data_IF_210762453798
#
_entry.id   IF_210762453798
#
_cell.length_a   1.000
_cell.length_b   1.000
_cell.length_c   1.000
_cell.angle_alpha   90.00
_cell.angle_beta   90.00
_cell.angle_gamma   90.00
#
_symmetry.space_group_name_H-M   'P 1'
#
loop_
_entity.id
_entity.type
_entity.pdbx_description
1 polymer ?
#
# COMPACT_ATOMS: atom_id res chain seq x y z
N UNK A 1 6.58 -7.21 23.78
CA UNK A 1 6.09 -6.39 22.64
C UNK A 1 7.22 -5.84 22.82
N UNK A 2 7.77 -5.44 21.28
CA UNK A 2 8.85 -4.92 20.66
C UNK A 2 8.84 -2.57 21.54
N UNK A 3 9.51 -2.30 22.08
CA UNK A 3 9.27 -1.24 22.21
C UNK A 3 9.64 -0.40 21.24
N UNK A 4 10.69 -0.47 20.17
CA UNK A 4 10.78 0.52 19.12
C UNK A 4 9.24 -0.26 18.13
N UNK A 5 8.66 -1.05 18.12
CA UNK A 5 7.50 -1.00 16.91
C UNK A 5 6.42 -0.21 17.11
N UNK A 6 6.33 0.01 19.05
CA UNK A 6 5.25 1.16 19.73
C UNK A 6 5.62 2.12 19.76
N UNK A 7 6.67 2.79 19.59
CA UNK A 7 7.42 4.05 19.11
C UNK A 7 7.39 4.49 17.36
N UNK A 8 7.26 3.49 16.49
CA UNK A 8 6.93 3.60 15.46
C UNK A 8 5.55 3.99 15.19
N UNK A 9 4.44 3.01 15.89
CA UNK A 9 3.21 3.30 15.59
C UNK A 9 2.68 4.79 16.53
N UNK A 10 3.51 4.96 17.49
CA UNK A 10 3.10 6.26 18.25
C UNK A 10 3.39 7.92 17.29
N UNK A 11 4.28 7.45 16.37
CA UNK A 11 4.83 8.10 15.68
C UNK A 11 4.15 8.75 14.07
N UNK A 12 2.88 7.35 14.33
CA UNK A 12 2.10 7.74 13.08
C UNK A 12 0.99 8.99 13.48
N UNK A 13 0.06 10.09 12.74
CA UNK A 13 -0.63 11.00 13.14
C UNK A 13 -1.95 10.03 13.57
N UNK A 14 -1.98 9.30 13.63
CA UNK A 14 -3.51 8.15 13.59
C UNK A 14 -4.52 9.56 14.17
N UNK A 15 -5.56 9.34 13.38
CA UNK A 15 -6.73 10.07 13.88
C UNK A 15 -7.83 8.51 13.99
N UNK A 16 -8.76 8.44 14.77
CA UNK A 16 -9.87 7.53 14.99
C UNK A 16 -10.64 6.98 12.93
N UNK A 17 -10.61 8.05 12.59
CA UNK A 17 -11.61 7.93 11.08
C UNK A 17 -10.32 7.34 10.04
N UNK A 18 -9.39 7.00 10.40
CA UNK A 18 -8.19 6.91 9.01
C UNK A 18 -8.70 5.69 8.58
N UNK A 19 -8.21 5.80 7.26
CA UNK A 19 -8.20 4.94 6.72
C UNK A 19 -6.09 4.33 6.30
N UNK A 20 -6.22 3.00 6.89
CA UNK A 20 -4.60 2.91 7.07
C UNK A 20 -4.40 1.68 5.98
N UNK A 21 -3.22 2.06 5.52
CA UNK A 21 -2.73 1.03 4.59
C UNK A 21 -1.14 0.56 5.33
N UNK A 22 -1.13 -0.62 5.55
CA UNK A 22 0.17 -1.07 6.00
C UNK A 22 1.18 -2.10 5.02
N UNK A 23 2.30 -1.74 4.78
CA UNK A 23 3.36 -2.42 3.65
C UNK A 23 3.28 -3.46 4.23
N UNK A 24 3.92 -4.83 3.72
CA UNK A 24 4.80 -5.33 4.24
C UNK A 24 4.11 -6.09 6.03
N UNK A 25 2.68 -6.41 5.81
CA UNK A 25 2.22 -6.04 7.83
C UNK A 25 2.67 -6.96 8.67
N UNK A 26 3.84 -8.24 7.73
CA UNK A 26 4.04 -9.39 8.17
C UNK A 26 3.18 -10.24 9.03
N UNK A 27 3.43 -10.72 10.24
CA UNK A 27 2.45 -11.67 11.01
C UNK A 27 1.35 -10.28 12.08
N UNK A 28 1.12 -9.13 11.30
CA UNK A 28 0.09 -8.00 11.61
C UNK A 28 0.08 -7.85 13.67
N UNK A 29 1.23 -7.59 13.51
CA UNK A 29 1.85 -6.85 14.97
C UNK A 29 1.35 -5.35 15.25
N UNK A 30 1.82 -4.66 14.41
CA UNK A 30 1.63 -3.07 14.16
C UNK A 30 0.39 -3.16 13.78
N UNK A 31 -0.49 -3.99 13.05
CA UNK A 31 -1.64 -3.50 12.59
C UNK A 31 -2.50 -3.60 13.74
N UNK A 32 -2.11 -4.44 14.79
CA UNK A 32 -3.33 -4.68 15.97
C UNK A 32 -2.95 -3.19 16.85
N UNK A 33 -2.17 -2.40 16.69
CA UNK A 33 -1.67 -1.47 17.61
C UNK A 33 -2.43 0.09 16.83
N UNK A 34 -2.25 -0.29 15.29
CA UNK A 34 -3.36 0.64 14.44
C UNK A 34 -4.76 0.14 14.77
N UNK A 35 -5.12 -0.85 15.18
CA UNK A 35 -6.47 -1.16 14.74
C UNK A 35 -6.93 -0.54 16.44
N UNK A 36 -6.38 -0.86 17.40
CA UNK A 36 -6.81 -0.27 18.80
C UNK A 36 -7.11 1.15 19.13
N UNK A 37 -6.42 2.34 18.04
CA UNK A 37 -6.19 3.64 17.72
C UNK A 37 -7.47 4.15 16.77
N UNK A 38 -8.27 2.97 16.10
CA UNK A 38 -9.00 3.77 15.04
C UNK A 38 -10.57 2.76 16.08
N UNK A 39 -11.34 4.46 15.61
CA UNK A 39 -12.65 4.54 15.96
C UNK A 39 -13.64 4.76 14.73
N UNK A 40 -14.29 4.04 14.26
CA UNK A 40 -14.76 3.84 12.68
C UNK A 40 -14.01 4.04 11.57
N UNK A 41 -12.92 4.29 11.72
CA UNK A 41 -11.69 4.21 10.67
C UNK A 41 -11.31 2.46 10.19
N UNK A 42 -10.15 2.13 9.36
CA UNK A 42 -10.22 0.95 8.89
C UNK A 42 -8.49 1.07 8.32
N UNK A 43 -7.98 -0.63 8.77
CA UNK A 43 -6.36 -0.44 8.51
C UNK A 43 -6.87 -1.89 6.97
N UNK A 44 -5.81 -1.70 6.37
CA UNK A 44 -5.68 -2.94 5.30
C UNK A 44 -4.59 -3.09 5.54
N UNK A 45 -3.81 -4.12 5.40
CA UNK A 45 -2.77 -4.88 5.77
C UNK A 45 -1.95 -5.69 4.47
N UNK A 46 -1.38 -5.32 3.80
CA UNK A 46 -0.58 -6.31 2.69
C UNK A 46 0.69 -6.76 3.05
N UNK A 47 1.02 -8.29 2.72
CA UNK A 47 2.21 -9.10 2.69
C UNK A 47 2.36 -9.96 1.22
N UNK A 48 3.71 -10.04 0.67
CA UNK A 48 3.48 -11.18 -0.54
C UNK A 48 3.62 -12.43 0.22
N UNK A 49 3.46 -12.81 1.36
CA UNK A 49 3.76 -14.19 2.03
C UNK A 49 2.00 -14.53 2.22
N UNK A 50 1.33 -15.31 2.01
CA UNK A 50 0.38 -16.37 2.18
C UNK A 50 -0.07 -16.55 3.52
N UNK A 51 1.45 -17.21 4.07
CA UNK A 51 1.39 -17.78 5.80
C UNK A 51 1.53 -16.55 6.71
N UNK A 52 1.82 -15.37 6.33
CA UNK A 52 1.72 -13.82 6.77
C UNK A 52 0.78 -13.46 7.24
N UNK A 53 0.05 -13.45 6.29
CA UNK A 53 -1.33 -13.00 5.96
C UNK A 53 -2.46 -13.64 6.66
N UNK A 54 -2.14 -15.23 6.96
CA UNK A 54 -3.26 -16.34 7.96
C UNK A 54 -2.66 -15.86 9.08
N UNK A 55 -1.66 -15.53 9.47
CA UNK A 55 -1.29 -15.29 10.75
C UNK A 55 -1.89 -13.75 11.19
N UNK A 56 -1.44 -13.10 10.68
CA UNK A 56 -2.29 -11.78 10.64
C UNK A 56 -4.01 -11.80 11.08
N UNK A 57 -4.06 -12.47 10.20
CA UNK A 57 -5.64 -12.42 10.37
C UNK A 57 -6.00 -13.33 11.24
N UNK A 58 -5.13 -13.96 11.60
CA UNK A 58 -5.94 -14.92 12.77
C UNK A 58 -5.16 -13.85 14.12
N UNK A 59 -4.44 -13.29 14.15
CA UNK A 59 -3.73 -12.26 15.50
C UNK A 59 -5.05 -11.23 15.88
N UNK A 60 -5.47 -10.42 14.62
CA UNK A 60 -6.76 -9.60 14.68
C UNK A 60 -8.06 -9.81 14.21
N UNK A 61 -8.12 -10.72 14.50
CA UNK A 61 -9.84 -12.10 14.59
C UNK A 61 -10.75 -10.95 14.58
N UNK A 62 -10.42 -10.43 15.93
CA UNK A 62 -11.51 -9.65 16.34
C UNK A 62 -12.01 -7.85 15.32
N UNK A 63 -10.83 -7.46 15.17
CA UNK A 63 -11.12 -6.54 13.94
C UNK A 63 -11.19 -6.78 13.02
N UNK A 64 -10.79 -7.87 12.64
CA UNK A 64 -11.34 -8.33 10.90
C UNK A 64 -12.84 -8.66 11.14
N UNK A 65 -13.09 -9.40 12.39
CA UNK A 65 -14.68 -9.96 12.10
C UNK A 65 -15.59 -8.25 12.53
N UNK A 66 -14.99 -7.43 12.99
CA UNK A 66 -15.76 -5.93 13.15
C UNK A 66 -15.55 -5.26 11.61
N UNK A 67 -15.31 -5.62 10.82
CA UNK A 67 -14.79 -4.66 9.66
C UNK A 67 -13.82 -3.94 10.23
N UNK A 68 -12.92 -3.69 10.71
CA UNK A 68 -11.65 -2.87 10.84
C UNK A 68 -10.83 -2.84 10.40
N UNK A 69 -10.75 -3.52 10.29
CA UNK A 69 -9.11 -4.55 9.26
C UNK A 69 -9.58 -5.60 8.49
N UNK A 70 -8.75 -5.38 7.38
CA UNK A 70 -9.09 -6.41 5.82
C UNK A 70 -7.14 -6.57 5.74
N UNK A 71 -6.53 -8.24 5.32
CA UNK A 71 -5.83 -8.51 5.05
C UNK A 71 -5.49 -9.50 3.41
N UNK A 72 -4.44 -8.74 2.69
CA UNK A 72 -4.49 -9.38 1.71
C UNK A 72 -3.22 -10.01 0.91
N UNK A 73 -3.17 -10.71 0.55
CA UNK A 73 -1.60 -11.75 -0.30
C UNK A 73 -1.44 -10.60 -1.31
N UNK A 74 -0.69 -9.62 -1.34
CA UNK A 74 -0.05 -8.90 -2.09
C UNK A 74 1.30 -8.90 -2.26
N UNK A 75 1.86 -8.49 -2.87
CA UNK A 75 3.28 -7.72 -3.65
C UNK A 75 3.18 -6.28 -3.27
N UNK A 76 4.46 -5.74 -3.33
CA UNK A 76 4.15 -4.06 -3.66
C UNK A 76 4.58 -3.76 -5.28
N UNK A 77 5.15 -4.61 -6.16
CA UNK A 77 4.59 -4.62 -7.40
C UNK A 77 3.58 -5.32 -7.90
N UNK A 78 2.66 -5.91 -7.80
CA UNK A 78 1.28 -6.17 -7.91
C UNK A 78 0.40 -5.37 -7.27
N UNK A 79 0.71 -3.91 -6.42
CA UNK A 79 -0.16 -3.40 -5.54
C UNK A 79 -1.61 -2.90 -6.88
N UNK A 80 -2.76 -3.27 -6.36
CA UNK A 80 -4.17 -2.96 -7.09
C UNK A 80 -4.65 -2.98 -6.12
N UNK A 81 -5.21 -1.68 -5.38
CA UNK A 81 -6.09 -1.21 -4.41
C UNK A 81 -7.07 -0.46 -4.76
N UNK A 82 -7.39 -0.29 -6.11
CA UNK A 82 -8.43 0.29 -6.62
C UNK A 82 -8.64 1.29 -6.48
N UNK A 83 -9.65 2.20 -6.46
CA UNK A 83 -9.85 3.33 -5.96
C UNK A 83 -10.01 4.30 -4.82
N UNK A 84 -9.43 3.04 -4.06
CA UNK A 84 -9.26 3.10 -2.19
C UNK A 84 -7.92 4.32 -2.35
N UNK A 85 -8.57 5.22 -0.98
CA UNK A 85 -8.29 6.30 -0.52
C UNK A 85 -7.58 5.73 0.84
N UNK A 86 -6.31 6.43 1.62
CA UNK A 86 -5.71 6.26 2.36
C UNK A 86 -5.16 7.76 3.21
N UNK A 87 -5.23 7.39 4.19
CA UNK A 87 -4.87 8.85 5.25
C UNK A 87 -3.32 8.67 5.48
N UNK A 88 -3.08 7.45 5.91
CA UNK A 88 -1.55 7.39 6.10
C UNK A 88 -1.37 5.64 6.04
N UNK A 89 -0.08 6.02 5.07
CA UNK A 89 0.52 4.62 4.46
C UNK A 89 1.81 4.52 5.10
N UNK A 90 1.91 3.00 6.16
CA UNK A 90 3.45 3.37 6.37
C UNK A 90 3.67 1.51 6.05
N UNK A 91 5.30 1.30 6.49
CA UNK A 91 5.68 -0.19 6.40
C UNK A 91 6.94 -0.31 7.41
N UNK A 92 6.75 -0.97 8.23
CA UNK A 92 7.39 -1.43 9.54
C UNK A 92 8.34 -2.95 9.27
N UNK A 93 9.51 -2.76 8.99
CA UNK A 93 11.08 -3.76 8.70
C UNK A 93 10.42 -4.56 7.28
N UNK A 94 10.15 -3.57 6.50
CA UNK A 94 10.45 -4.06 4.68
C UNK A 94 11.43 -4.05 4.38
N UNK A 95 12.66 -4.92 4.19
CA UNK A 95 13.80 -4.70 3.81
C UNK A 95 14.59 -3.36 2.98
N UNK A 96 14.76 -2.26 3.22
CA UNK A 96 15.06 -1.29 2.18
C UNK A 96 13.82 -0.62 1.94
N UNK A 97 12.76 0.32 2.90
CA UNK A 97 12.39 1.49 1.81
C UNK A 97 11.86 2.78 2.89
N UNK A 98 12.16 3.72 2.83
CA UNK A 98 12.25 5.07 2.69
C UNK A 98 10.71 5.72 2.82
N UNK A 99 9.73 5.61 3.36
CA UNK A 99 8.47 6.37 2.46
C UNK A 99 9.04 8.09 3.30
N UNK A 100 8.12 9.04 1.95
CA UNK A 100 8.43 10.19 1.98
C UNK A 100 6.94 10.57 2.31
N UNK A 101 6.87 11.48 3.72
CA UNK A 101 5.49 12.03 3.82
C UNK A 101 4.99 13.04 2.93
N UNK A 102 3.68 12.77 2.37
CA UNK A 102 3.27 13.62 1.31
C UNK A 102 3.16 13.25 -0.24
N UNK A 103 3.59 12.10 -0.46
CA UNK A 103 3.33 11.12 -2.11
C UNK A 103 1.76 10.95 -2.36
N UNK A 104 0.91 11.70 -2.44
CA UNK A 104 0.02 10.69 -3.07
C UNK A 104 0.35 9.83 -3.93
N UNK A 105 -0.25 8.51 -3.77
CA UNK A 105 -0.13 7.13 -4.88
C UNK A 105 -0.89 8.04 -6.13
N UNK A 106 0.78 7.85 -7.36
CA UNK A 106 0.27 8.57 -8.43
C UNK A 106 -1.18 7.47 -9.12
N UNK A 107 -2.32 7.67 -9.58
CA UNK A 107 -3.19 7.08 -10.54
C UNK A 107 -2.36 6.67 -11.55
N UNK A 108 -1.96 5.51 -11.57
CA UNK A 108 -1.25 5.04 -12.80
C UNK A 108 -2.13 4.40 -14.16
N UNK A 109 -2.25 5.31 -14.80
CA UNK A 109 -2.66 5.58 -16.78
C UNK A 109 -2.16 4.63 -17.04
N UNK A 110 -3.11 3.18 -17.29
CA UNK A 110 -2.59 2.32 -17.94
C UNK A 110 -2.08 2.79 -19.49
N UNK A 111 -0.21 2.44 -19.31
CA UNK A 111 0.43 2.15 -20.46
C UNK A 111 -0.05 1.27 -21.60
N UNK A 112 -1.28 1.81 -22.30
CA UNK A 112 -1.76 1.53 -23.76
C UNK A 112 -0.53 0.23 -24.32
N UNK A 113 -1.29 -0.55 -25.01
CA UNK A 113 -0.60 -1.50 -25.98
C UNK A 113 0.15 -0.75 -27.02
N UNK A 114 0.81 -1.97 -27.60
CA UNK A 114 1.53 -1.09 -28.68
C UNK A 114 0.57 -0.61 -30.13
N UNK A 115 0.68 0.03 -30.78
CA UNK A 115 0.22 0.34 -32.25
C UNK A 115 -0.85 1.17 -32.67
N UNK A 116 -1.09 2.00 -32.23
CA UNK A 116 -1.96 2.31 -33.93
C UNK A 116 -1.29 3.68 -34.47
N UNK A 117 -1.27 3.16 -35.91
CA UNK A 117 -0.16 4.45 -36.44
C UNK A 117 -0.93 5.58 -36.98
N UNK A 118 -0.56 5.93 -38.00
CA UNK A 118 -0.90 7.20 -38.60
C UNK A 118 -0.30 8.53 -38.15
N UNK A 119 0.44 9.25 -38.71
CA UNK A 119 1.05 9.86 -39.81
C UNK A 119 1.62 11.07 -40.11
N UNK A 120 2.68 11.33 -40.35
CA UNK A 120 3.02 12.53 -41.35
C UNK A 120 3.59 13.52 -40.80
N UNK A 121 4.58 14.14 -41.16
CA UNK A 121 5.25 15.56 -42.05
C UNK A 121 6.65 15.03 -42.54
N UNK A 122 6.87 14.44 -43.71
CA UNK A 122 6.96 15.23 -45.05
C UNK A 122 8.40 15.86 -45.49
N UNK A 123 9.02 15.51 -46.46
CA UNK A 123 10.29 16.32 -46.76
C UNK A 123 11.77 16.56 -46.60
N UNK A 124 12.45 15.56 -47.16
CA UNK A 124 13.42 16.23 -48.18
C UNK A 124 14.64 15.37 -49.20
N UNK A 125 14.31 15.49 -50.45
CA UNK A 125 15.00 14.66 -51.26
C UNK A 125 16.67 15.04 -51.39
N UNK A 126 17.17 13.24 -51.53
CA UNK A 126 18.21 13.56 -52.06
C UNK A 126 19.52 14.48 -52.26
N UNK A 127 21.12 14.53 -52.42
CA UNK A 127 22.08 14.82 -53.16
C UNK A 127 23.36 13.65 -52.98
N UNK A 128 23.36 12.65 -53.86
CA UNK A 128 24.52 12.45 -53.90
C UNK A 128 26.16 13.04 -54.04
N UNK A 129 26.99 12.29 -53.70
CA UNK A 129 28.39 12.89 -53.77
C UNK A 129 29.20 11.42 -53.63
#
# INVERSE_FOLDING_TARGET
MSARLQAVVDQLDLRPHNHVLEIGCGHGVAATMVCERLDGGRLTGIDRSAKMIEAAVRRNTAAVAAGKAEFLVMSLEDLDLGDRRFDVIFAVRVGRFTASPNERVPSWSRGSGPAAGCGHSSTHPRGEG
#
